data_IF_441721765074
#
_entry.id   IF_441721765074
#
_cell.length_a   1.000
_cell.length_b   1.000
_cell.length_c   1.000
_cell.angle_alpha   90.00
_cell.angle_beta   90.00
_cell.angle_gamma   90.00
#
_symmetry.space_group_name_H-M   'P 1'
#
loop_
_entity.id
_entity.type
_entity.pdbx_description
1 polymer ?
#
# COMPACT_ATOMS: atom_id res chain seq x y z
N UNK A 1 8.23 5.32 12.05
CA UNK A 1 7.87 6.61 12.21
C UNK A 1 7.37 7.04 12.90
N UNK A 2 6.91 6.59 14.03
CA UNK A 2 5.93 7.66 15.26
C UNK A 2 6.86 8.97 15.81
N UNK A 3 5.89 9.91 16.04
CA UNK A 3 4.36 10.06 15.87
C UNK A 3 3.95 10.73 14.88
N UNK A 4 4.59 11.02 13.90
CA UNK A 4 4.00 11.79 12.67
C UNK A 4 3.37 10.99 11.72
N UNK A 5 3.66 9.40 11.66
CA UNK A 5 3.44 8.94 10.70
C UNK A 5 3.13 7.59 11.34
N UNK A 6 1.81 7.10 11.73
CA UNK A 6 1.24 5.85 12.30
C UNK A 6 0.92 4.89 11.29
N UNK A 7 1.30 3.50 12.10
CA UNK A 7 1.09 2.53 11.04
C UNK A 7 -0.55 2.51 10.63
N UNK A 8 -0.62 2.08 9.29
CA UNK A 8 -1.96 2.39 8.44
C UNK A 8 -2.21 3.22 7.61
N UNK A 9 -1.24 4.57 7.95
CA UNK A 9 -1.11 5.82 7.13
C UNK A 9 -0.50 5.43 5.74
N UNK A 10 -1.14 5.96 4.53
CA UNK A 10 -0.99 5.64 2.83
C UNK A 10 0.07 7.45 2.81
N UNK A 11 1.41 6.42 2.18
CA UNK A 11 2.08 7.48 1.88
C UNK A 11 2.58 7.52 0.36
N UNK A 12 2.39 9.01 -0.17
CA UNK A 12 2.51 9.36 -1.66
C UNK A 12 3.89 9.20 -1.28
N UNK A 13 5.14 8.98 -2.12
CA UNK A 13 6.31 9.68 -2.50
C UNK A 13 6.38 9.76 -3.75
N UNK A 14 7.13 11.08 -4.61
CA UNK A 14 7.55 11.48 -5.52
C UNK A 14 9.43 11.32 -6.22
N UNK A 15 9.24 11.24 -7.25
CA UNK A 15 11.00 10.41 -7.23
C UNK A 15 11.44 12.18 -7.82
N UNK A 16 12.51 11.93 -6.49
CA UNK A 16 13.16 13.83 -6.59
C UNK A 16 14.88 12.97 -7.30
N UNK A 17 15.76 14.04 -7.73
CA UNK A 17 16.67 13.93 -8.01
C UNK A 17 17.90 14.13 -6.63
N UNK A 18 18.61 13.05 -6.64
CA UNK A 18 19.20 12.70 -5.56
C UNK A 18 20.17 14.19 -4.36
N UNK A 19 20.27 15.04 -5.35
CA UNK A 19 20.87 16.30 -5.02
C UNK A 19 20.08 17.24 -4.56
N UNK A 20 19.27 17.39 -4.94
CA UNK A 20 17.59 17.73 -4.02
C UNK A 20 17.00 17.32 -2.75
N UNK A 21 17.74 16.14 -2.17
CA UNK A 21 17.59 15.31 -1.07
C UNK A 21 18.32 16.35 -0.06
N UNK A 22 18.00 16.58 1.18
CA UNK A 22 18.51 17.57 2.23
C UNK A 22 17.88 16.48 3.76
N UNK A 23 18.97 17.20 4.52
CA UNK A 23 18.51 16.46 6.20
C UNK A 23 17.08 17.63 6.78
N UNK A 24 16.17 16.41 6.83
CA UNK A 24 15.14 16.59 7.63
C UNK A 24 13.85 15.85 6.37
N UNK A 25 14.33 15.60 5.35
CA UNK A 25 13.32 14.79 4.62
C UNK A 25 13.43 13.59 4.89
N UNK A 26 12.09 12.96 4.60
CA UNK A 26 11.64 12.17 4.41
C UNK A 26 11.90 11.30 3.49
N UNK A 27 12.46 10.27 3.13
CA UNK A 27 12.48 9.65 2.02
C UNK A 27 11.70 7.56 2.16
N UNK A 28 11.72 7.31 1.07
CA UNK A 28 11.33 5.97 0.57
C UNK A 28 12.53 5.17 -0.09
N UNK A 29 13.13 4.40 0.23
CA UNK A 29 14.14 3.35 -0.32
C UNK A 29 14.17 2.11 -0.32
N UNK A 30 14.79 1.41 -0.93
CA UNK A 30 14.46 0.05 -0.87
C UNK A 30 15.80 -0.33 0.26
N UNK A 31 15.96 -1.18 0.81
CA UNK A 31 16.60 -1.37 1.85
C UNK A 31 18.13 -2.46 1.18
N UNK A 32 17.85 -3.69 0.12
CA UNK A 32 18.51 -4.10 -0.92
C UNK A 32 18.39 -3.31 -2.30
N UNK A 33 19.51 -2.98 -2.98
CA UNK A 33 18.98 -2.52 -4.25
C UNK A 33 18.22 -3.50 -5.36
N UNK A 34 17.75 -3.09 -5.64
CA UNK A 34 17.12 -4.41 -7.05
C UNK A 34 15.94 -5.61 -6.34
N UNK A 35 15.96 -4.94 -4.95
CA UNK A 35 14.39 -6.07 -4.03
C UNK A 35 13.67 -5.34 -4.29
N UNK A 36 12.23 -5.79 -4.04
CA UNK A 36 10.78 -4.96 -3.86
C UNK A 36 10.22 -3.97 -2.44
N UNK A 37 11.41 -4.73 -1.60
CA UNK A 37 11.19 -4.36 -0.08
C UNK A 37 11.59 -2.89 0.19
N UNK A 38 10.95 -2.16 0.84
CA UNK A 38 11.34 -0.49 0.55
C UNK A 38 10.80 0.03 2.35
N UNK A 39 11.41 0.70 2.58
CA UNK A 39 11.52 1.47 4.14
C UNK A 39 11.46 2.81 3.49
N UNK A 40 10.62 3.93 4.74
CA UNK A 40 10.39 5.02 4.79
C UNK A 40 11.14 5.65 6.17
N UNK A 41 12.18 6.23 5.99
CA UNK A 41 13.36 7.29 6.73
C UNK A 41 13.25 8.74 6.82
N UNK A 42 13.61 9.01 8.12
CA UNK A 42 14.16 10.65 7.97
C UNK A 42 15.47 10.76 7.21
N UNK A 43 16.20 11.48 6.38
CA UNK A 43 17.06 11.90 6.48
C UNK A 43 17.93 12.79 7.61
N UNK A 44 18.89 12.01 7.91
CA UNK A 44 19.41 12.90 9.45
C UNK A 44 20.87 13.62 9.10
N UNK A 45 21.81 13.23 7.58
CA UNK A 45 22.78 13.95 7.09
C UNK A 45 22.89 13.54 5.97
N UNK A 46 23.95 13.68 4.87
CA UNK A 46 24.48 13.78 3.84
C UNK A 46 26.24 13.09 3.78
N UNK A 47 26.54 12.22 4.14
CA UNK A 47 27.90 11.77 3.88
C UNK A 47 28.22 11.92 2.29
N UNK A 48 29.68 12.72 2.30
CA UNK A 48 30.38 12.47 0.65
C UNK A 48 30.98 11.54 0.98
N UNK A 49 31.81 10.81 -0.05
CA UNK A 49 32.63 9.84 -0.15
C UNK A 49 34.11 10.59 -1.21
N UNK A 50 35.55 10.42 -1.07
CA UNK A 50 36.19 11.15 -1.74
C UNK A 50 36.23 10.44 -3.21
N UNK A 51 35.87 10.08 -3.68
CA UNK A 51 35.19 9.39 -4.86
C UNK A 51 34.49 10.54 -5.56
N UNK A 52 33.77 11.11 -4.53
CA UNK A 52 32.53 11.90 -5.06
C UNK A 52 31.36 11.86 -4.87
N UNK A 53 30.70 10.04 -4.74
CA UNK A 53 29.52 9.82 -4.62
C UNK A 53 28.96 10.16 -2.84
N UNK A 54 27.71 10.38 -3.01
CA UNK A 54 26.96 10.71 -1.85
C UNK A 54 26.20 9.28 -1.12
N UNK A 55 25.76 9.67 0.16
CA UNK A 55 25.48 9.13 0.76
C UNK A 55 24.11 9.35 1.50
N UNK A 56 22.80 9.01 1.76
CA UNK A 56 21.92 9.37 2.93
C UNK A 56 22.10 8.61 3.94
N UNK A 57 22.22 9.60 5.40
CA UNK A 57 22.11 8.59 6.30
C UNK A 57 20.81 9.30 6.77
N UNK A 58 20.05 7.99 7.07
CA UNK A 58 18.48 8.12 7.53
C UNK A 58 18.38 7.40 8.68
N UNK A 59 17.13 7.51 9.81
CA UNK A 59 16.84 7.19 10.92
C UNK A 59 15.44 7.28 11.08
N UNK A 60 14.75 5.98 10.99
CA UNK A 60 13.29 5.95 11.71
C UNK A 60 12.87 7.15 13.03
N UNK A 61 12.20 7.57 12.68
CA UNK A 61 11.86 9.03 13.25
C UNK A 61 11.50 8.77 15.33
N UNK A 62 11.06 6.79 15.48
CA UNK A 62 10.75 6.56 16.72
C UNK A 62 12.46 5.64 17.25
N UNK A 63 13.22 5.46 15.93
CA UNK A 63 14.78 4.73 16.32
C UNK A 63 15.61 5.74 16.88
N UNK A 64 16.50 5.23 17.69
CA UNK A 64 18.00 5.47 18.35
C UNK A 64 18.99 5.97 18.07
N UNK A 65 19.06 4.86 16.81
CA UNK A 65 20.57 4.31 15.81
C UNK A 65 20.22 4.95 14.76
N UNK A 66 20.75 5.18 14.06
CA UNK A 66 21.47 5.47 12.43
C UNK A 66 20.96 4.36 11.54
N UNK A 67 20.36 4.30 10.41
CA UNK A 67 20.24 2.77 9.35
C UNK A 67 21.71 3.06 8.59
N UNK A 68 21.92 1.46 8.27
CA UNK A 68 23.03 1.94 7.10
C UNK A 68 22.92 2.90 5.34
N UNK A 69 24.18 3.56 5.58
CA UNK A 69 24.23 4.37 4.76
C UNK A 69 23.79 3.99 2.88
N UNK A 70 22.32 4.74 2.85
CA UNK A 70 21.29 4.65 1.25
C UNK A 70 22.62 5.58 0.39
N UNK A 71 22.53 4.55 -0.66
CA UNK A 71 23.11 4.60 -2.43
C UNK A 71 21.80 5.75 -3.00
N UNK A 72 22.22 6.04 -4.31
CA UNK A 72 20.78 7.02 -4.77
C UNK A 72 20.54 6.16 -5.20
N UNK A 73 20.21 4.95 -5.83
CA UNK A 73 20.22 4.06 -6.83
C UNK A 73 18.90 3.13 -5.65
N UNK A 74 18.74 2.94 -4.50
CA UNK A 74 17.96 2.57 -3.80
C UNK A 74 16.81 3.61 -3.23
N UNK A 75 17.30 5.19 -3.35
CA UNK A 75 16.13 5.98 -3.44
C UNK A 75 15.10 5.92 -4.81
N UNK A 76 13.82 5.59 -3.71
CA UNK A 76 12.31 5.64 -4.50
C UNK A 76 11.63 6.69 -4.81
N UNK A 77 11.75 7.67 -3.83
CA UNK A 77 11.43 9.11 -3.80
C UNK A 77 11.72 9.70 -2.53
N UNK A 78 11.32 11.09 -2.92
CA UNK A 78 10.64 11.88 -0.79
C UNK A 78 9.50 11.96 -0.90
N UNK A 79 8.88 11.80 0.37
CA UNK A 79 7.49 12.54 0.88
C UNK A 79 7.00 13.30 0.19
N UNK A 80 5.90 13.28 -0.82
CA UNK A 80 4.94 14.41 -1.04
C UNK A 80 3.51 14.51 -0.55
N UNK A 81 2.89 13.70 -0.01
CA UNK A 81 2.00 13.95 1.10
C UNK A 81 1.55 12.58 1.82
N UNK A 82 1.00 12.52 2.78
CA UNK A 82 0.17 11.18 3.19
C UNK A 82 -0.98 11.94 3.56
N UNK A 83 -1.68 10.45 3.47
CA UNK A 83 -3.45 10.26 3.47
C UNK A 83 -3.49 9.72 5.05
N UNK A 84 -4.18 10.02 6.21
CA UNK A 84 -4.49 9.51 7.16
C UNK A 84 -5.17 8.38 6.69
N UNK A 85 -5.24 7.20 7.19
CA UNK A 85 -6.38 5.88 7.20
C UNK A 85 -6.86 5.33 6.39
N UNK A 86 -6.20 6.02 5.04
CA UNK A 86 -6.51 5.02 3.89
C UNK A 86 -5.72 3.66 3.65
N UNK A 87 -4.08 3.72 4.52
CA UNK A 87 -3.75 2.01 4.22
C UNK A 87 -4.97 1.52 4.94
N UNK A 88 -5.60 1.59 6.01
CA UNK A 88 -6.99 0.75 6.77
C UNK A 88 -7.37 0.07 5.20
N UNK A 89 -7.75 1.10 4.77
CA UNK A 89 -8.61 1.04 3.91
C UNK A 89 -8.13 -0.05 2.71
N UNK A 90 -6.98 0.00 2.37
CA UNK A 90 -6.84 -1.02 1.61
C UNK A 90 -5.92 -2.44 2.35
N UNK A 91 -5.71 -2.18 3.60
CA UNK A 91 -5.63 -3.64 4.24
C UNK A 91 -6.92 -4.26 5.23
N UNK A 92 -7.84 -3.62 4.71
CA UNK A 92 -8.68 -4.39 5.19
C UNK A 92 -9.53 -5.11 4.23
N UNK A 93 -9.21 -4.24 2.62
CA UNK A 93 -9.60 -5.17 1.32
C UNK A 93 -8.34 -6.19 0.71
N UNK A 94 -7.60 -6.86 1.76
CA UNK A 94 -6.87 -8.40 1.61
C UNK A 94 -7.14 -9.47 1.36
N UNK A 95 -7.79 -10.08 0.29
CA UNK A 95 -7.96 -11.20 -0.09
C UNK A 95 -9.26 -12.60 0.34
N UNK A 96 -9.28 -12.49 1.60
CA UNK A 96 -10.11 -13.30 2.10
C UNK A 96 -11.46 -12.64 2.47
N UNK A 97 -11.32 -11.15 2.70
CA UNK A 97 -12.60 -10.39 2.45
C UNK A 97 -13.17 -10.21 0.95
N UNK A 98 -12.66 -10.57 -0.09
CA UNK A 98 -13.21 -10.31 -1.13
C UNK A 98 -13.76 -11.42 -1.72
N UNK A 99 -13.08 -12.99 -1.20
CA UNK A 99 -13.40 -14.32 -1.59
C UNK A 99 -15.07 -14.31 -1.01
N UNK A 100 -15.55 -13.98 0.35
CA UNK A 100 -16.49 -14.20 0.89
C UNK A 100 -17.45 -13.64 0.03
N UNK A 101 -17.63 -12.48 0.06
CA UNK A 101 -18.25 -11.40 -0.88
C UNK A 101 -18.68 -11.44 -2.26
N UNK A 102 -17.15 -12.53 -2.54
CA UNK A 102 -17.79 -12.96 -4.05
C UNK A 102 -18.83 -14.19 -3.67
N UNK A 103 -18.57 -15.09 -3.00
CA UNK A 103 -19.40 -16.12 -2.77
C UNK A 103 -20.57 -15.81 -2.48
N UNK A 104 -20.90 -14.52 -1.51
CA UNK A 104 -22.35 -14.44 -0.85
C UNK A 104 -22.94 -14.01 -2.22
N UNK A 105 -22.45 -12.93 -3.21
CA UNK A 105 -23.39 -12.57 -4.11
C UNK A 105 -23.47 -13.69 -5.46
N UNK A 106 -22.26 -14.44 -5.56
CA UNK A 106 -22.79 -15.81 -6.29
C UNK A 106 -24.18 -17.20 -5.66
N UNK A 107 -24.01 -17.21 -4.19
CA UNK A 107 -24.80 -18.15 -3.92
C UNK A 107 -26.51 -17.05 -3.59
N UNK A 108 -26.52 -15.89 -3.32
CA UNK A 108 -27.76 -14.68 -3.74
C UNK A 108 -28.14 -14.71 -5.37
N UNK A 109 -27.40 -14.77 -5.93
CA UNK A 109 -27.93 -14.94 -7.34
C UNK A 109 -28.29 -16.31 -7.93
N UNK A 110 -27.67 -17.31 -8.02
CA UNK A 110 -27.78 -18.63 -8.16
C UNK A 110 -29.24 -18.88 -7.45
N UNK A 111 -29.22 -18.61 -6.03
CA UNK A 111 -30.81 -18.51 -5.20
C UNK A 111 -31.75 -17.59 -5.79
N UNK A 112 -31.65 -16.89 -6.37
CA UNK A 112 -32.69 -15.59 -7.05
C UNK A 112 -32.79 -16.02 -8.13
N UNK A 113 -31.73 -17.02 -9.25
CA UNK A 113 -32.17 -17.46 -10.30
C UNK A 113 -33.21 -18.73 -9.91
N UNK A 114 -32.71 -19.59 -9.08
CA UNK A 114 -33.53 -20.96 -9.11
C UNK A 114 -35.56 -20.31 -8.56
N UNK A 115 -35.64 -19.50 -7.66
CA UNK A 115 -37.08 -18.96 -7.36
C UNK A 115 -37.58 -18.38 -8.46
N UNK A 116 -36.69 -17.79 -9.25
CA UNK A 116 -37.38 -17.13 -10.42
C UNK A 116 -37.65 -18.66 -11.52
N UNK A 117 -37.00 -19.11 -11.91
CA UNK A 117 -37.68 -20.41 -12.65
C UNK A 117 -38.04 -21.11 -12.32
N UNK A 118 -38.17 -21.73 -10.92
CA UNK A 118 -39.15 -22.28 -10.49
C UNK A 118 -40.88 -21.80 -10.00
N UNK A 119 -40.73 -20.33 -9.87
CA UNK A 119 -42.00 -19.54 -10.43
C UNK A 119 -42.38 -19.32 -12.17
N UNK A 120 -41.94 -19.49 -12.60
CA UNK A 120 -42.15 -19.34 -14.02
C UNK A 120 -42.78 -21.10 -14.75
N UNK A 121 -42.14 -22.06 -14.51
CA UNK A 121 -42.66 -23.01 -14.46
C UNK A 121 -43.99 -23.62 -13.77
N UNK A 122 -44.15 -22.61 -12.80
CA UNK A 122 -45.61 -23.24 -11.44
C UNK A 122 -46.59 -22.28 -12.26
N UNK A 123 -46.18 -21.10 -12.72
CA UNK A 123 -46.96 -20.11 -13.84
C UNK A 123 -47.41 -21.03 -14.94
N UNK A 124 -46.70 -21.69 -15.56
CA UNK A 124 -47.26 -22.35 -16.47
C UNK A 124 -48.06 -23.74 -16.62
N UNK A 125 -47.66 -24.06 -15.74
CA UNK A 125 -48.50 -25.34 -15.26
C UNK A 125 -50.33 -25.12 -14.70
N UNK A 126 -50.43 -23.78 -14.41
CA UNK A 126 -51.80 -23.60 -13.39
C UNK A 126 -52.29 -22.64 -15.30
N UNK A 127 -51.74 -22.45 -15.95
CA UNK A 127 -52.49 -22.09 -16.92
C UNK A 127 -52.53 -23.31 -18.16
N UNK A 128 -52.55 -24.18 -17.68
CA UNK A 128 -52.52 -25.65 -18.49
C UNK A 128 -53.84 -26.44 -17.80
N UNK A 129 -54.22 -26.09 -17.04
CA UNK A 129 -55.09 -26.65 -15.59
C UNK A 129 -56.65 -25.90 -15.70
N UNK A 130 -56.48 -24.57 -16.43
CA UNK A 130 -57.69 -23.74 -16.81
C UNK A 130 -58.39 -23.94 -18.03
#
# INVERSE_FOLDING_TARGET
MRPNFPPGEFIVVKPVPFDQIRAGDVVTYQLESGKPKVVTHRVVGIESKVDGSKRLITRGDANNVDDDPVRSEQVRGRLWYSLPWLGYVNSTLTGQQRTWLTWTAVVGLSTYSLVMFAGAIRDRRKKEES
#
